data_IF_654448955320
#
_entry.id   IF_654448955320
#
_cell.length_a   1.000
_cell.length_b   1.000
_cell.length_c   1.000
_cell.angle_alpha   90.00
_cell.angle_beta   90.00
_cell.angle_gamma   90.00
#
_symmetry.space_group_name_H-M   'P 1'
#
loop_
_entity.id
_entity.type
_entity.pdbx_description
1 polymer ?
#
# COMPACT_ATOMS: atom_id res chain seq x y z
N UNK A 1 6.10 -13.13 -10.61
CA UNK A 1 5.17 -12.63 -9.49
C UNK A 1 4.75 -11.00 -10.65
N UNK A 2 3.38 -11.24 -10.95
CA UNK A 2 2.69 -9.82 -11.39
C UNK A 2 3.24 -8.40 -10.70
N UNK A 3 3.63 -7.74 -11.55
CA UNK A 3 3.93 -6.09 -11.26
C UNK A 3 2.49 -5.12 -11.20
N UNK A 4 2.01 -4.80 -10.50
CA UNK A 4 0.76 -3.86 -9.94
C UNK A 4 1.18 -2.74 -10.56
N UNK A 5 0.35 -1.94 -11.15
CA UNK A 5 0.18 -0.63 -11.95
C UNK A 5 -1.88 -0.26 -11.40
N UNK A 6 -1.98 0.93 -11.72
CA UNK A 6 -2.85 1.86 -12.76
C UNK A 6 -3.27 2.67 -10.70
N UNK A 7 -4.36 3.17 -11.25
CA UNK A 7 -4.90 4.10 -10.00
C UNK A 7 -6.82 4.15 -10.52
N UNK A 8 -7.39 4.23 -9.64
CA UNK A 8 -8.56 4.34 -9.18
C UNK A 8 -9.58 4.91 -8.00
N UNK A 9 -10.43 5.27 -8.69
CA UNK A 9 -11.16 6.18 -7.32
C UNK A 9 -12.14 5.05 -6.57
N UNK A 10 -12.44 5.33 -5.37
CA UNK A 10 -13.39 4.28 -4.87
C UNK A 10 -13.65 4.88 -3.83
N UNK A 11 -15.42 4.70 -3.46
CA UNK A 11 -15.97 4.69 -1.98
C UNK A 11 -15.65 4.05 -1.06
N UNK A 12 -15.73 4.37 0.08
CA UNK A 12 -15.14 3.52 1.47
C UNK A 12 -16.69 3.73 2.44
N UNK A 13 -16.77 2.65 2.62
CA UNK A 13 -18.26 2.75 3.67
C UNK A 13 -18.12 2.95 4.87
N UNK A 14 -18.93 3.33 5.80
CA UNK A 14 -18.98 3.61 7.55
C UNK A 14 -18.23 2.44 7.59
N UNK A 15 -18.41 1.12 7.26
CA UNK A 15 -17.39 0.36 8.27
C UNK A 15 -15.98 -0.04 7.69
N UNK A 16 -15.82 0.86 6.79
CA UNK A 16 -13.95 0.80 6.20
C UNK A 16 -14.13 0.11 5.46
N UNK A 17 -14.60 -0.36 4.53
CA UNK A 17 -14.72 -1.61 3.56
C UNK A 17 -14.57 -0.86 2.01
N UNK A 18 -13.80 -0.97 1.36
CA UNK A 18 -13.71 -0.71 0.24
C UNK A 18 -13.58 -1.61 -0.85
N UNK A 19 -14.21 -1.27 -2.12
CA UNK A 19 -13.67 -2.55 -3.42
C UNK A 19 -12.39 -2.43 -4.06
N UNK A 20 -11.80 -3.58 -3.96
CA UNK A 20 -10.31 -3.77 -4.87
C UNK A 20 -10.88 -3.24 -6.37
N UNK A 21 -10.09 -2.85 -7.33
CA UNK A 21 -9.95 -2.89 -8.75
C UNK A 21 -9.75 -4.66 -9.19
N UNK A 22 -10.75 -4.81 -10.06
CA UNK A 22 -10.21 -6.11 -10.74
C UNK A 22 -8.95 -6.75 -10.92
N UNK A 23 -8.79 -6.01 -11.81
CA UNK A 23 -7.46 -6.21 -11.86
C UNK A 23 -6.17 -6.06 -10.77
N UNK A 24 -6.04 -5.84 -9.77
CA UNK A 24 -5.42 -5.92 -8.43
C UNK A 24 -6.10 -7.21 -7.95
N UNK A 25 -6.85 -7.05 -7.59
CA UNK A 25 -7.47 -8.59 -6.90
C UNK A 25 -6.81 -9.95 -7.45
N UNK A 26 -7.68 -9.85 -9.13
CA UNK A 26 -7.11 -11.09 -9.84
C UNK A 26 -5.65 -11.62 -9.79
N UNK A 27 -4.64 -10.48 -9.65
CA UNK A 27 -3.13 -10.67 -9.33
C UNK A 27 -2.89 -11.00 -8.35
N UNK A 28 -3.44 -10.79 -6.98
CA UNK A 28 -3.25 -10.69 -5.85
C UNK A 28 -3.53 -11.64 -5.22
N UNK A 29 -5.14 -12.21 -5.78
CA UNK A 29 -5.40 -13.10 -4.54
C UNK A 29 -6.38 -12.51 -3.79
N UNK A 30 -7.15 -13.52 -2.55
CA UNK A 30 -8.22 -12.96 -2.24
C UNK A 30 -7.39 -12.74 -0.13
N UNK A 31 -6.53 -13.76 -0.15
CA UNK A 31 -5.77 -13.43 1.17
C UNK A 31 -4.12 -12.04 1.19
N UNK A 32 -4.42 -11.29 1.74
CA UNK A 32 -3.40 -10.15 1.87
C UNK A 32 -3.41 -9.65 3.01
N UNK A 33 -2.24 -8.86 3.07
CA UNK A 33 -2.11 -8.07 4.01
C UNK A 33 -2.04 -7.10 4.41
N UNK A 34 -2.63 -5.91 5.12
CA UNK A 34 -2.32 -4.50 5.06
C UNK A 34 -0.94 -4.20 5.99
N UNK A 35 -0.68 -2.90 5.72
CA UNK A 35 0.13 -2.26 6.56
C UNK A 35 0.18 -0.81 6.83
N UNK A 36 1.35 -0.38 7.52
CA UNK A 36 1.20 1.18 7.20
C UNK A 36 2.09 1.33 6.69
N UNK A 37 1.80 2.15 5.82
CA UNK A 37 2.67 2.67 4.61
C UNK A 37 3.37 3.53 4.15
N UNK A 38 4.99 4.04 3.69
CA UNK A 38 5.10 5.03 3.81
C UNK A 38 4.18 6.30 3.21
N UNK A 39 4.56 7.64 3.46
CA UNK A 39 3.77 9.05 3.16
C UNK A 39 2.29 8.49 3.95
N UNK A 40 2.04 7.90 4.78
CA UNK A 40 0.67 7.75 5.48
C UNK A 40 -0.42 7.36 4.53
N UNK A 41 -0.26 6.29 4.10
CA UNK A 41 -1.16 5.75 2.90
C UNK A 41 -1.01 4.23 3.72
N UNK A 42 -2.22 3.16 3.04
CA UNK A 42 -2.12 1.89 3.53
C UNK A 42 -1.47 1.10 2.79
N UNK A 43 0.06 0.25 2.79
CA UNK A 43 -0.36 -0.87 1.72
C UNK A 43 -0.87 -2.54 1.78
N UNK A 44 -0.82 -3.06 0.66
CA UNK A 44 -1.88 -3.53 0.42
C UNK A 44 -0.49 -4.67 -0.28
N UNK A 45 -0.34 -6.06 0.27
CA UNK A 45 0.38 -6.55 0.09
C UNK A 45 -0.02 -8.09 -0.07
N UNK A 46 0.67 -9.12 -0.76
CA UNK A 46 0.00 -10.47 -0.95
C UNK A 46 1.25 -11.00 0.44
N UNK A 47 0.47 -11.81 1.20
CA UNK A 47 1.66 -12.84 1.90
C UNK A 47 2.73 -13.04 1.78
N UNK A 48 3.49 -13.48 -0.08
CA UNK A 48 4.34 -13.23 -0.37
C UNK A 48 5.49 -12.55 0.03
N UNK A 49 4.76 -11.13 -0.69
CA UNK A 49 5.38 -9.63 -0.69
C UNK A 49 5.73 -9.56 1.16
N UNK A 50 4.69 -10.01 1.52
CA UNK A 50 5.26 -9.50 3.60
C UNK A 50 6.04 -10.58 3.84
N UNK A 51 5.83 -11.56 3.48
CA UNK A 51 6.83 -12.40 3.74
C UNK A 51 8.66 -12.03 3.09
N UNK A 52 8.68 -11.29 1.88
CA UNK A 52 9.70 -11.31 1.47
C UNK A 52 10.19 -9.54 2.33
N UNK A 53 9.13 -8.95 2.79
CA UNK A 53 9.62 -7.54 3.51
C UNK A 53 10.36 -8.17 4.76
N UNK A 54 9.44 -9.02 5.14
CA UNK A 54 9.89 -9.67 7.17
C UNK A 54 11.33 -10.04 6.97
N UNK A 55 11.77 -10.89 5.73
CA UNK A 55 12.83 -11.73 5.84
C UNK A 55 14.34 -10.33 5.45
N UNK A 56 14.07 -9.63 4.63
CA UNK A 56 14.65 -8.24 4.37
C UNK A 56 14.96 -7.15 5.63
N UNK A 57 13.67 -7.41 6.35
CA UNK A 57 13.94 -6.65 7.84
C UNK A 57 14.68 -7.68 8.74
N UNK A 58 14.75 -8.50 9.04
CA UNK A 58 15.23 -9.52 9.91
C UNK A 58 17.00 -9.35 9.44
N UNK A 59 17.43 -9.12 8.64
CA UNK A 59 18.65 -9.07 7.65
C UNK A 59 19.44 -7.77 8.48
N UNK A 60 18.84 -6.58 8.74
CA UNK A 60 19.40 -5.30 8.82
C UNK A 60 19.57 -4.97 10.49
N UNK A 61 20.64 -5.15 11.00
CA UNK A 61 21.21 -4.66 12.17
C UNK A 61 20.15 -4.30 13.12
N UNK A 62 20.12 -4.09 14.54
CA UNK A 62 19.00 -4.06 15.41
C UNK A 62 18.95 -2.76 15.19
N UNK A 63 19.97 -1.74 14.84
CA UNK A 63 20.09 -0.21 14.90
C UNK A 63 19.09 0.25 13.85
N UNK A 64 19.01 -0.67 13.28
CA UNK A 64 17.91 -0.05 11.86
C UNK A 64 17.10 -0.74 11.81
N UNK A 65 16.79 -1.90 11.80
CA UNK A 65 15.70 -2.88 11.62
C UNK A 65 14.60 -2.54 12.64
N UNK A 66 14.82 -2.02 14.06
CA UNK A 66 13.73 -2.06 14.90
C UNK A 66 13.19 -1.02 15.07
N UNK A 67 13.56 0.07 14.24
CA UNK A 67 12.29 0.73 14.30
C UNK A 67 11.47 0.55 12.60
N UNK A 68 12.12 0.39 11.30
CA UNK A 68 11.27 -0.24 10.68
C UNK A 68 10.27 -1.58 10.76
N UNK A 69 10.76 -2.54 11.98
CA UNK A 69 10.27 -3.47 12.58
C UNK A 69 8.64 -2.98 13.25
N UNK A 70 8.83 -2.14 13.89
CA UNK A 70 7.64 -1.33 14.43
C UNK A 70 6.92 -0.55 13.45
N UNK A 71 7.29 0.30 12.36
CA UNK A 71 6.68 0.47 12.11
C UNK A 71 5.49 -0.22 10.98
N UNK A 72 5.77 -1.63 10.53
CA UNK A 72 5.40 -2.09 10.14
C UNK A 72 4.46 -3.04 10.49
N UNK A 73 5.05 -3.55 11.61
CA UNK A 73 4.50 -5.01 12.50
C UNK A 73 3.22 -4.18 13.40
N UNK A 74 3.42 -2.91 13.77
CA UNK A 74 2.34 -2.53 14.87
C UNK A 74 0.96 -2.60 14.03
N UNK A 75 0.96 -2.05 13.06
CA UNK A 75 -0.37 -2.52 12.28
C UNK A 75 -0.82 -3.11 11.71
N UNK A 76 0.22 -3.93 11.60
CA UNK A 76 -0.39 -5.02 10.38
C UNK A 76 -1.63 -5.95 10.47
N UNK A 77 -2.19 -6.29 9.35
CA UNK A 77 -3.53 -6.99 9.67
C UNK A 77 -3.85 -7.52 8.74
N UNK A 78 -4.48 -8.77 8.95
CA UNK A 78 -4.38 -9.91 7.56
C UNK A 78 -5.83 -10.19 7.58
N UNK A 79 -6.07 -9.67 6.11
CA UNK A 79 -7.72 -9.56 5.79
C UNK A 79 -7.74 -10.40 4.25
N UNK A 80 -8.93 -10.85 4.19
CA UNK A 80 -9.41 -11.50 2.79
C UNK A 80 -10.67 -10.77 2.65
N UNK A 81 -10.69 -10.56 0.69
CA UNK A 81 -11.22 -10.44 0.10
C UNK A 81 -12.97 -11.36 0.32
N UNK A 82 -13.90 -10.10 0.57
CA UNK A 82 -15.49 -10.58 0.87
C UNK A 82 -15.75 -11.13 -1.00
N UNK A 83 -16.87 -11.45 -0.55
CA UNK A 83 -17.51 -12.22 -1.98
C UNK A 83 -18.22 -11.13 -3.21
N UNK A 84 -17.72 -9.55 -2.89
CA UNK A 84 -18.11 -8.55 -3.76
C UNK A 84 -16.62 -7.90 -4.03
N UNK A 85 -15.50 -8.59 -3.67
CA UNK A 85 -14.19 -8.24 -3.64
C UNK A 85 -13.89 -6.71 -2.84
N UNK A 86 -14.26 -6.82 -1.67
CA UNK A 86 -14.04 -5.65 -0.56
C UNK A 86 -13.17 -6.02 0.36
N UNK A 87 -12.37 -5.24 0.71
CA UNK A 87 -11.38 -5.85 2.34
C UNK A 87 -12.04 -4.52 2.80
N UNK A 88 -11.74 -5.01 4.35
CA UNK A 88 -12.09 -3.53 5.43
C UNK A 88 -11.17 -3.66 5.91
N UNK A 89 -10.42 -2.15 5.75
CA UNK A 89 -9.78 -1.34 6.70
C UNK A 89 -9.96 -1.13 7.90
N UNK A 90 -8.60 -1.75 8.56
CA UNK A 90 -9.29 -1.62 10.34
C UNK A 90 -9.10 0.30 10.78
N UNK A 91 -9.75 0.03 11.62
CA UNK A 91 -10.16 1.66 11.91
C UNK A 91 -8.64 2.58 12.04
N UNK A 92 -7.24 1.99 12.82
CA UNK A 92 -6.22 2.57 13.13
C UNK A 92 -5.70 3.10 11.72
N UNK A 93 -5.80 1.82 10.67
CA UNK A 93 -5.19 2.26 9.69
C UNK A 93 -5.73 3.50 8.75
N UNK A 94 -7.11 3.38 8.71
CA UNK A 94 -8.10 4.37 7.92
C UNK A 94 -7.71 5.67 9.13
N UNK A 95 -7.36 5.57 10.32
CA UNK A 95 -7.14 7.03 10.86
C UNK A 95 -5.85 7.43 10.26
N UNK A 96 -4.53 6.68 10.17
CA UNK A 96 -3.21 6.95 10.38
C UNK A 96 -3.00 7.53 8.58
N UNK A 97 -3.89 6.68 7.97
CA UNK A 97 -4.16 7.56 6.59
C UNK A 97 -5.11 8.58 5.98
N UNK A 98 -5.83 8.68 7.11
CA UNK A 98 -6.88 10.14 6.89
C UNK A 98 -7.88 9.38 5.82
N UNK A 99 -8.24 8.12 5.84
CA UNK A 99 -9.20 7.69 4.69
C UNK A 99 -10.35 7.74 5.58
N UNK A 100 -11.53 8.45 5.21
CA UNK A 100 -12.78 8.46 5.55
C UNK A 100 -13.54 9.00 4.04
N UNK A 101 -14.56 7.93 4.16
CA UNK A 101 -15.71 8.60 2.58
C UNK A 101 -14.88 7.79 1.54
N UNK A 102 -14.07 8.08 0.91
CA UNK A 102 -13.54 8.41 -0.13
C UNK A 102 -12.01 7.63 -0.26
N UNK A 103 -11.69 7.07 -1.24
CA UNK A 103 -9.87 6.31 -1.10
C UNK A 103 -9.91 6.21 -2.76
N UNK A 104 -8.55 6.67 -3.27
CA UNK A 104 -7.24 6.18 -4.23
C UNK A 104 -6.56 5.49 -4.00
N UNK A 105 -6.67 3.87 -4.94
CA UNK A 105 -6.10 2.50 -4.75
C UNK A 105 -4.89 2.72 -6.23
N UNK A 106 -4.11 2.64 -5.72
CA UNK A 106 -3.17 2.42 -6.63
C UNK A 106 -2.10 1.21 -6.50
N UNK A 107 -1.77 0.71 -7.99
CA UNK A 107 -0.67 -0.68 -7.77
C UNK A 107 0.78 0.22 -8.19
N UNK A 108 1.59 -0.50 -7.30
CA UNK A 108 2.87 0.18 -7.46
C UNK A 108 4.07 -1.01 -7.13
N UNK A 109 4.08 -1.36 -8.29
CA UNK A 109 5.58 -2.64 -8.51
C UNK A 109 4.90 -3.86 -7.27
N UNK A 110 5.19 -4.14 -6.09
CA UNK A 110 5.11 -4.96 -5.24
C UNK A 110 4.20 -4.90 -4.17
N UNK A 111 3.12 -4.18 -4.37
CA UNK A 111 2.65 -3.60 -3.65
C UNK A 111 1.32 -3.05 -4.32
N UNK A 112 0.08 -3.17 -3.75
CA UNK A 112 -0.73 -1.61 -3.85
C UNK A 112 -1.41 -0.84 -2.71
N UNK A 113 -1.60 0.43 -2.83
CA UNK A 113 -1.44 1.19 -1.74
C UNK A 113 -3.17 2.36 -2.02
N UNK A 114 -3.51 2.29 -0.52
CA UNK A 114 -5.00 3.10 -0.57
C UNK A 114 -4.47 4.66 0.38
N UNK A 115 -4.90 5.18 -0.67
CA UNK A 115 -4.43 6.61 0.35
C UNK A 115 -6.02 7.88 0.20
N UNK A 116 -5.44 8.38 1.00
CA UNK A 116 -6.39 9.65 1.20
C UNK A 116 -6.26 10.92 -0.20
N UNK A 117 -7.81 10.59 -0.62
CA UNK A 117 -7.62 11.26 -2.40
C UNK A 117 -6.77 12.84 -2.57
N UNK A 118 -6.81 13.77 -1.06
CA UNK A 118 -5.91 15.03 -1.26
C UNK A 118 -4.65 14.90 -1.13
N UNK A 119 -3.99 13.76 0.04
CA UNK A 119 -3.06 13.47 0.51
C UNK A 119 -2.05 12.72 -0.94
N UNK A 120 -2.64 11.84 -1.77
CA UNK A 120 -2.13 11.18 -3.50
C UNK A 120 -1.60 12.36 -4.24
N UNK A 121 -3.05 13.41 -4.11
CA UNK A 121 -2.42 14.68 -5.39
C UNK A 121 -1.53 15.42 -4.61
N UNK A 122 -1.61 15.81 -3.24
CA UNK A 122 0.01 16.26 -2.98
C UNK A 122 1.16 15.49 -2.77
N UNK A 123 1.38 14.66 -3.27
CA UNK A 123 2.70 13.74 -2.90
C UNK A 123 3.00 13.63 -4.72
N UNK A 124 1.61 13.62 -5.61
CA UNK A 124 2.10 13.65 -7.08
C UNK A 124 2.12 14.92 -7.48
N UNK A 125 1.95 16.13 -6.74
CA UNK A 125 2.37 17.60 -7.08
C UNK A 125 4.04 17.59 -6.93
N UNK A 126 4.67 17.05 -5.90
CA UNK A 126 5.55 17.14 -5.24
C UNK A 126 6.18 16.21 -6.07
N UNK A 127 6.18 15.20 -6.76
CA UNK A 127 7.04 14.79 -7.89
C UNK A 127 7.47 15.46 -8.91
N UNK A 128 9.52 15.76 -8.71
CA UNK A 128 9.98 16.35 -9.02
C UNK A 128 10.66 15.81 -10.39
N UNK A 129 10.17 16.09 -11.33
CA UNK A 129 10.26 15.77 -12.79
C UNK A 129 12.34 15.47 -13.33
N UNK A 130 12.66 16.49 -12.67
CA UNK A 130 14.22 16.30 -12.72
C UNK A 130 14.78 15.70 -12.31
N UNK A 131 14.84 15.57 -11.03
CA UNK A 131 14.95 14.47 -10.06
C UNK A 131 14.69 13.33 -10.68
N UNK A 132 13.66 12.85 -10.97
CA UNK A 132 13.37 11.71 -12.06
C UNK A 132 14.03 11.07 -13.14
N UNK A 133 14.28 12.53 -14.29
CA UNK A 133 15.28 12.35 -14.95
C UNK A 133 16.56 11.72 -14.58
N UNK A 134 17.06 12.28 -13.44
CA UNK A 134 18.61 12.34 -13.16
C UNK A 134 18.66 11.10 -12.25
N UNK A 135 17.67 10.06 -11.80
CA UNK A 135 17.58 8.74 -11.76
C UNK A 135 17.33 8.00 -12.95
N UNK A 136 16.93 8.16 -13.83
CA UNK A 136 16.51 7.45 -15.00
C UNK A 136 18.39 7.45 -15.53
N UNK A 137 19.26 8.15 -14.97
CA UNK A 137 20.35 8.24 -15.92
C UNK A 137 21.13 7.14 -15.10
N UNK A 138 20.60 6.89 -13.87
CA UNK A 138 21.11 5.27 -12.78
C UNK A 138 20.50 3.93 -13.49
N UNK A 139 19.58 4.33 -14.58
CA UNK A 139 18.89 2.67 -14.84
C UNK A 139 19.68 2.61 -16.30
N UNK A 140 20.16 3.55 -16.70
CA UNK A 140 20.30 3.35 -18.24
C UNK A 140 19.43 3.24 -19.55
N UNK A 141 18.62 4.19 -18.92
CA UNK A 141 17.22 3.75 -19.69
C UNK A 141 17.11 5.11 -20.85
#
# INVERSE_FOLDING_TARGET
MAYLTGYSEHFVDEKGRVILPKKLKEQMGTDLVLTHGLDECVYVLTREAWTALEEKISRLPMSKGRDISHFFNTYKTDVSTDKQGRVQLPAALRRIAGIEGNAVIVGNGNRAEIWNPQRFEAMEKALDTENIVAAMDELDF
#
